data_IF_661099505447
#
_entry.id   IF_661099505447
#
_cell.length_a   1.000
_cell.length_b   1.000
_cell.length_c   1.000
_cell.angle_alpha   90.00
_cell.angle_beta   90.00
_cell.angle_gamma   90.00
#
_symmetry.space_group_name_H-M   'P 1'
#
loop_
_entity.id
_entity.type
_entity.pdbx_description
1 polymer ?
#
# COMPACT_ATOMS: atom_id res chain seq x y z
N UNK A 1 -15.96 -4.74 -8.41
CA UNK A 1 -15.47 -4.30 -7.11
C UNK A 1 -14.31 -3.51 -6.86
N UNK A 2 -14.33 -2.43 -6.21
CA UNK A 2 -13.16 -1.53 -6.24
C UNK A 2 -11.97 -1.92 -5.18
N UNK A 3 -10.97 -1.89 -5.33
CA UNK A 3 -9.66 -2.30 -4.45
C UNK A 3 -9.15 -1.30 -4.10
N UNK A 4 -8.71 -0.70 -3.14
CA UNK A 4 -8.23 0.50 -2.60
C UNK A 4 -6.52 -0.32 -1.92
N UNK A 5 -5.83 0.46 -2.23
CA UNK A 5 -4.29 0.40 -1.54
C UNK A 5 -3.18 1.54 -1.37
N UNK A 6 -2.53 2.22 -0.23
CA UNK A 6 -2.03 2.95 0.04
C UNK A 6 -0.45 3.49 -0.29
N UNK A 7 -0.14 2.53 -1.09
CA UNK A 7 1.19 2.71 -1.67
C UNK A 7 1.28 2.57 -3.30
N UNK A 8 2.40 2.86 -3.95
CA UNK A 8 2.51 2.40 -5.01
C UNK A 8 3.20 1.33 -5.23
N UNK A 9 3.77 0.82 -4.83
CA UNK A 9 3.97 -0.50 -4.77
C UNK A 9 2.96 -1.70 -4.64
N UNK A 10 2.04 -1.50 -3.64
CA UNK A 10 1.15 -2.43 -3.59
C UNK A 10 0.14 -2.06 -4.65
N UNK A 11 -0.06 -0.90 -4.62
CA UNK A 11 -0.95 -1.03 -6.26
C UNK A 11 -0.46 -1.19 -7.85
N UNK A 12 0.66 -1.33 -7.80
CA UNK A 12 1.46 -2.27 -8.65
C UNK A 12 1.87 -3.66 -8.35
N UNK A 13 1.78 -3.96 -6.86
CA UNK A 13 1.90 -5.50 -6.84
C UNK A 13 0.12 -6.31 -7.25
N UNK A 14 -0.86 -5.41 -6.77
CA UNK A 14 -1.93 -6.04 -6.49
C UNK A 14 -2.75 -5.91 -8.20
N UNK A 15 -2.11 -4.74 -9.20
CA UNK A 15 -2.55 -5.35 -10.28
C UNK A 15 -2.08 -6.57 -10.90
N UNK A 16 -0.68 -6.86 -10.85
CA UNK A 16 -0.16 -8.27 -11.06
C UNK A 16 -1.37 -8.84 -10.80
N UNK A 17 -1.11 -9.10 -9.60
CA UNK A 17 -2.00 -10.30 -8.66
C UNK A 17 -3.94 -10.99 -9.46
N UNK A 18 -4.36 -9.33 -10.02
CA UNK A 18 -5.42 -9.88 -10.78
C UNK A 18 -4.95 -10.99 -11.78
N UNK A 19 -4.17 -11.57 -12.83
CA UNK A 19 -3.75 -12.12 -13.59
C UNK A 19 -2.99 -13.19 -13.29
N UNK A 20 -1.80 -13.00 -12.18
CA UNK A 20 -0.85 -13.54 -12.08
C UNK A 20 -0.90 -15.28 -11.87
N UNK A 21 -0.36 -16.16 -12.78
CA UNK A 21 -0.37 -17.08 -13.15
C UNK A 21 -1.16 -17.96 -14.31
N UNK A 22 -2.02 -16.79 -14.82
CA UNK A 22 -3.10 -16.83 -16.10
C UNK A 22 -2.30 -17.35 -17.18
N UNK A 23 -2.30 -18.56 -17.83
CA UNK A 23 -1.55 -18.38 -18.84
C UNK A 23 -0.19 -19.22 -18.98
N UNK A 24 0.70 -18.82 -20.09
CA UNK A 24 2.08 -19.52 -20.16
C UNK A 24 2.92 -18.72 -19.73
N UNK A 25 3.76 -18.89 -18.57
CA UNK A 25 4.81 -18.03 -18.27
C UNK A 25 5.59 -17.21 -19.27
N UNK A 26 5.65 -15.66 -19.44
CA UNK A 26 6.59 -15.61 -20.61
C UNK A 26 7.63 -14.35 -20.25
N UNK A 27 7.92 -15.12 -18.91
CA UNK A 27 9.77 -14.25 -18.16
C UNK A 27 9.04 -13.19 -18.02
N UNK A 28 10.36 -12.59 -17.15
CA UNK A 28 10.22 -11.13 -16.50
C UNK A 28 11.56 -10.77 -16.00
N UNK A 29 11.50 -9.53 -15.55
CA UNK A 29 12.89 -8.79 -15.47
C UNK A 29 13.75 -8.89 -14.01
N UNK A 30 14.20 -9.69 -13.84
CA UNK A 30 14.57 -10.54 -12.54
C UNK A 30 15.99 -10.08 -12.57
N UNK A 31 16.46 -8.92 -11.12
CA UNK A 31 17.46 -8.48 -10.87
C UNK A 31 17.89 -9.71 -9.70
N UNK A 32 18.86 -9.94 -9.59
CA UNK A 32 19.75 -10.20 -8.45
C UNK A 32 21.06 -10.00 -8.02
N UNK A 33 21.31 -9.95 -6.54
CA UNK A 33 21.98 -9.10 -5.85
C UNK A 33 23.16 -10.45 -5.10
N UNK A 34 24.15 -10.52 -5.15
CA UNK A 34 24.69 -11.67 -5.01
C UNK A 34 26.19 -10.55 -3.65
N UNK A 35 26.07 -11.17 -2.57
CA UNK A 35 27.11 -10.83 -1.97
C UNK A 35 28.05 -11.86 -1.11
N UNK A 36 29.39 -11.50 -0.87
CA UNK A 36 30.04 -12.72 -0.26
C UNK A 36 30.13 -11.54 1.03
N UNK A 37 29.88 -12.44 2.55
CA UNK A 37 29.90 -12.03 3.87
C UNK A 37 31.81 -11.64 3.85
N UNK A 38 32.61 -11.82 3.54
CA UNK A 38 34.26 -11.57 3.29
C UNK A 38 34.42 -10.40 2.25
N UNK A 39 33.52 -9.83 1.90
CA UNK A 39 33.29 -8.78 0.81
C UNK A 39 33.50 -8.79 -0.69
N UNK A 40 34.41 -10.38 -0.66
CA UNK A 40 34.61 -10.24 -1.90
C UNK A 40 34.21 -10.38 -3.33
N UNK A 41 34.33 -10.31 -4.31
CA UNK A 41 33.27 -10.00 -5.39
C UNK A 41 32.85 -11.46 -6.17
N UNK A 42 31.25 -11.47 -6.06
CA UNK A 42 31.08 -12.55 -7.01
C UNK A 42 31.92 -12.89 -8.20
N UNK A 43 31.69 -14.01 -8.59
CA UNK A 43 32.40 -14.68 -10.06
C UNK A 43 30.92 -14.79 -10.70
N UNK A 44 31.06 -14.32 -12.23
CA UNK A 44 29.85 -14.60 -13.29
C UNK A 44 29.12 -15.31 -12.84
N UNK A 45 29.76 -16.96 -12.80
CA UNK A 45 29.24 -18.07 -12.94
C UNK A 45 28.23 -18.25 -11.57
N UNK A 46 28.53 -17.88 -10.41
CA UNK A 46 27.64 -17.14 -9.42
C UNK A 46 26.44 -16.57 -9.44
N UNK A 47 26.51 -15.06 -10.40
CA UNK A 47 25.67 -14.13 -10.29
C UNK A 47 24.79 -15.04 -11.46
N UNK A 48 25.23 -16.08 -12.24
CA UNK A 48 24.09 -16.71 -13.10
C UNK A 48 23.67 -17.72 -12.96
N UNK A 49 24.34 -18.38 -11.97
CA UNK A 49 23.63 -19.46 -10.96
C UNK A 49 22.39 -18.73 -10.54
N UNK A 50 22.41 -17.91 -9.34
CA UNK A 50 21.65 -17.16 -9.02
C UNK A 50 20.73 -16.57 -9.35
N UNK A 51 20.60 -15.77 -11.04
CA UNK A 51 19.77 -15.97 -11.68
C UNK A 51 18.74 -16.79 -12.52
N UNK A 52 19.28 -17.45 -12.63
CA UNK A 52 18.70 -19.02 -13.19
C UNK A 52 17.76 -19.51 -11.81
N UNK A 53 18.46 -19.83 -10.89
CA UNK A 53 17.57 -20.09 -9.28
C UNK A 53 16.53 -19.00 -9.30
N UNK A 54 16.66 -18.06 -9.45
CA UNK A 54 15.16 -16.99 -8.87
C UNK A 54 14.48 -17.07 -10.67
N UNK A 55 14.83 -17.24 -11.70
CA UNK A 55 13.94 -17.52 -12.79
C UNK A 55 13.10 -18.84 -12.53
N UNK A 56 13.77 -19.46 -11.98
CA UNK A 56 13.31 -21.34 -11.71
C UNK A 56 12.05 -21.15 -10.87
N UNK A 57 12.35 -19.97 -9.91
CA UNK A 57 11.68 -20.06 -8.71
C UNK A 57 10.23 -19.02 -9.03
N UNK A 58 10.48 -18.18 -9.80
CA UNK A 58 9.33 -17.36 -10.24
C UNK A 58 8.59 -17.79 -11.44
N UNK A 59 9.15 -18.60 -12.18
CA UNK A 59 8.31 -19.47 -13.29
C UNK A 59 7.33 -20.64 -12.07
N UNK A 60 7.95 -21.39 -11.19
CA UNK A 60 6.83 -22.27 -10.45
C UNK A 60 6.27 -21.42 -9.52
N UNK A 61 6.48 -20.51 -8.75
CA UNK A 61 5.43 -19.27 -8.14
C UNK A 61 4.01 -18.89 -9.50
N UNK A 62 4.68 -18.66 -10.39
CA UNK A 62 3.49 -18.69 -11.68
C UNK A 62 2.83 -19.47 -11.71
N UNK A 63 3.26 -21.00 -11.63
CA UNK A 63 2.14 -22.14 -12.15
C UNK A 63 1.77 -22.59 -11.12
N UNK A 64 2.26 -22.26 -10.21
CA UNK A 64 1.30 -22.64 -8.74
C UNK A 64 0.73 -21.42 -8.11
N UNK A 65 0.64 -20.86 -8.70
CA UNK A 65 -0.73 -18.93 -8.32
C UNK A 65 -1.75 -19.34 -8.42
N UNK A 66 -2.41 -18.95 -7.21
CA UNK A 66 -3.97 -18.75 -7.92
C UNK A 66 -4.28 -17.47 -8.14
N UNK A 67 -4.77 -16.86 -9.50
CA UNK A 67 -4.75 -15.63 -9.72
C UNK A 67 -5.98 -14.89 -8.48
N UNK A 68 -5.69 -13.47 -7.99
CA UNK A 68 -6.76 -13.00 -7.31
C UNK A 68 -8.01 -12.62 -8.10
N UNK A 69 -8.10 -12.70 -9.41
CA UNK A 69 -8.64 -12.30 -9.81
C UNK A 69 -9.91 -10.77 -10.06
N UNK A 70 -9.82 -10.14 -11.10
CA UNK A 70 -10.92 -9.07 -11.09
C UNK A 70 -10.30 -8.19 -12.72
N UNK A 71 -10.30 -6.82 -12.50
CA UNK A 71 -9.95 -5.84 -13.39
C UNK A 71 -8.81 -5.32 -12.64
N UNK A 72 -7.85 -4.69 -13.49
CA UNK A 72 -6.54 -4.08 -12.78
C UNK A 72 -7.24 -2.95 -12.81
N UNK A 73 -8.01 -2.43 -13.46
CA UNK A 73 -8.72 -0.80 -13.70
C UNK A 73 -9.23 -0.58 -12.71
N UNK A 74 -9.72 -1.42 -11.54
CA UNK A 74 -10.97 -1.60 -10.42
C UNK A 74 -9.80 -0.82 -9.61
N UNK A 75 -8.53 -1.33 -9.74
CA UNK A 75 -7.60 -0.90 -8.09
C UNK A 75 -7.34 0.72 -8.25
N UNK A 76 -6.92 1.45 -7.00
CA UNK A 76 -6.82 2.59 -7.30
C UNK A 76 -5.67 2.78 -5.72
N UNK A 77 -4.41 3.37 -5.93
CA UNK A 77 -3.45 3.32 -5.26
C UNK A 77 -3.50 5.17 -4.59
N UNK A 78 -3.95 5.30 -3.44
CA UNK A 78 -3.48 6.69 -2.60
C UNK A 78 -2.32 6.75 -2.17
N UNK A 79 -1.04 7.01 -2.58
CA UNK A 79 0.08 7.13 -2.15
C UNK A 79 0.44 8.74 -1.47
N UNK A 80 -0.72 8.77 -0.35
CA UNK A 80 -0.38 10.80 0.11
C UNK A 80 0.39 10.66 1.07
N UNK A 81 1.37 9.89 1.64
CA UNK A 81 2.39 10.09 2.56
C UNK A 81 1.34 10.57 3.71
N UNK A 82 0.42 9.98 4.45
CA UNK A 82 -0.61 10.84 5.20
C UNK A 82 0.01 10.40 6.72
N UNK A 83 0.91 10.16 6.97
CA UNK A 83 1.80 9.62 7.97
C UNK A 83 2.71 10.66 8.77
N UNK A 84 2.95 11.41 7.98
CA UNK A 84 3.91 12.82 7.14
C UNK A 84 2.92 14.49 7.13
N UNK A 85 3.13 15.24 7.65
CA UNK A 85 2.96 16.75 7.42
C UNK A 85 1.60 17.08 7.87
N UNK A 86 1.39 17.78 6.93
CA UNK A 86 -0.04 18.66 6.97
C UNK A 86 -1.28 17.67 6.75
N UNK A 87 -2.33 17.60 7.15
CA UNK A 87 -3.40 16.26 7.09
C UNK A 87 -4.99 16.75 7.18
N UNK A 88 -4.74 18.41 7.04
CA UNK A 88 -5.75 19.28 7.79
C UNK A 88 -6.53 19.44 6.45
N UNK A 89 -6.46 19.16 5.31
CA UNK A 89 -7.21 19.28 4.13
C UNK A 89 -7.89 17.87 4.31
N UNK A 90 -9.32 17.78 4.02
CA UNK A 90 -10.68 16.95 3.44
C UNK A 90 -10.30 16.16 2.72
N UNK A 91 -9.74 17.17 1.62
CA UNK A 91 -9.45 16.03 0.13
C UNK A 91 -8.17 16.69 -0.14
N UNK A 92 -6.70 15.77 -0.91
CA UNK A 92 -5.69 16.39 -1.17
C UNK A 92 -4.93 17.61 -1.79
N UNK A 93 -4.88 18.46 -1.10
CA UNK A 93 -4.92 19.77 -2.22
C UNK A 93 -3.63 20.54 -1.73
N UNK A 94 -3.50 21.80 -1.60
CA UNK A 94 -1.81 22.42 -1.98
C UNK A 94 -1.60 22.04 -0.47
N UNK A 95 -1.65 21.98 0.66
CA UNK A 95 -0.92 21.72 1.83
C UNK A 95 -0.45 20.00 1.91
N UNK A 96 -1.27 19.25 1.03
CA UNK A 96 -0.93 17.72 1.06
C UNK A 96 0.52 17.88 -0.14
N UNK A 97 0.16 18.98 -1.51
CA UNK A 97 1.35 19.29 -2.21
C UNK A 97 2.61 19.46 -1.68
N UNK A 98 2.25 20.69 -0.51
CA UNK A 98 3.97 20.93 -0.09
C UNK A 98 4.50 20.11 0.61
N UNK A 99 3.55 19.52 1.49
CA UNK A 99 4.40 17.81 2.41
C UNK A 99 5.01 17.02 1.31
N UNK A 100 4.01 16.88 -0.06
CA UNK A 100 5.17 15.59 -0.55
C UNK A 100 6.50 16.30 -1.62
N UNK A 101 6.15 17.54 -1.56
CA UNK A 101 7.34 18.35 -2.26
C UNK A 101 8.78 18.06 -1.44
N UNK A 102 8.40 18.77 0.03
CA UNK A 102 9.67 18.89 0.83
C UNK A 102 9.39 17.17 1.35
N UNK A 103 8.77 15.93 0.99
CA UNK A 103 9.44 14.36 1.28
C UNK A 103 10.35 14.18 0.22
N UNK A 104 9.87 14.22 -1.19
CA UNK A 104 10.86 14.13 -1.91
C UNK A 104 12.03 15.03 -2.19
N UNK A 105 12.33 16.25 -1.66
CA UNK A 105 13.26 17.39 -1.98
C UNK A 105 14.77 16.84 -1.91
N UNK A 106 14.93 15.05 -1.78
CA UNK A 106 16.12 14.76 -1.78
C UNK A 106 16.63 14.61 -3.10
N UNK A 107 15.64 14.41 -3.82
CA UNK A 107 15.73 14.01 -5.45
C UNK A 107 16.52 15.29 -5.69
N UNK A 108 17.30 15.53 -6.60
CA UNK A 108 18.10 15.98 -7.79
C UNK A 108 16.91 17.09 -8.62
N UNK A 109 17.50 18.29 -9.55
CA UNK A 109 16.84 18.85 -10.60
C UNK A 109 15.60 19.10 -10.36
N UNK A 110 14.74 19.34 -9.10
CA UNK A 110 13.23 19.34 -9.10
C UNK A 110 12.12 18.12 -9.29
N UNK A 111 12.93 16.81 -9.30
CA UNK A 111 12.38 15.78 -9.67
C UNK A 111 11.37 15.22 -8.94
N UNK A 112 11.20 15.88 -7.50
CA UNK A 112 10.24 15.65 -5.98
C UNK A 112 9.35 16.32 -6.60
N UNK A 113 9.58 17.59 -6.77
CA UNK A 113 8.25 18.72 -7.37
C UNK A 113 7.64 17.90 -8.16
N UNK A 114 8.14 17.58 -9.13
CA UNK A 114 6.89 17.03 -10.85
C UNK A 114 6.69 15.62 -9.90
N UNK A 115 7.51 14.87 -9.15
CA UNK A 115 6.91 13.69 -8.84
C UNK A 115 5.43 13.93 -7.76
N UNK A 116 5.46 14.89 -6.59
CA UNK A 116 4.90 15.33 -5.94
C UNK A 116 3.30 16.06 -6.75
N UNK A 117 3.32 16.81 -7.44
CA UNK A 117 2.16 17.16 -8.74
C UNK A 117 1.88 16.33 -9.71
N UNK A 118 2.44 14.97 -9.90
CA UNK A 118 1.88 13.81 -10.84
C UNK A 118 1.09 13.02 -9.82
N UNK A 119 1.70 13.21 -8.78
CA UNK A 119 1.09 12.08 -7.30
C UNK A 119 -0.20 12.73 -7.23
N UNK A 120 -0.08 13.84 -6.70
CA UNK A 120 -1.70 14.80 -6.50
C UNK A 120 -2.63 15.00 -7.46
N UNK A 121 -2.23 15.12 -9.03
CA UNK A 121 -2.96 14.84 -9.99
C UNK A 121 -3.52 14.03 -10.29
N UNK A 122 -3.11 12.54 -9.97
CA UNK A 122 -3.41 11.19 -9.98
C UNK A 122 -4.53 10.87 -9.18
N UNK A 123 -4.10 11.43 -8.16
CA UNK A 123 -4.75 10.94 -6.94
C UNK A 123 -6.31 11.63 -6.73
N UNK A 124 -6.00 12.92 -7.30
CA UNK A 124 -7.37 13.62 -7.51
C UNK A 124 -8.64 13.54 -8.44
N UNK A 125 -7.66 12.75 -9.71
CA UNK A 125 -8.64 12.23 -10.05
C UNK A 125 -9.22 10.64 -10.36
N UNK A 126 -8.11 9.96 -9.34
CA UNK A 126 -8.67 8.42 -8.98
C UNK A 126 -9.68 8.57 -7.95
N UNK A 127 -9.98 9.44 -7.06
CA UNK A 127 -10.54 9.81 -5.61
C UNK A 127 -11.97 10.25 -6.54
N UNK A 128 -11.78 11.11 -7.70
CA UNK A 128 -13.26 11.46 -8.51
C UNK A 128 -14.36 10.61 -9.04
N UNK A 129 -13.21 9.42 -9.74
CA UNK A 129 -13.86 8.84 -10.36
C UNK A 129 -13.79 7.37 -9.05
N UNK A 130 -13.45 7.12 -8.08
CA UNK A 130 -13.91 6.45 -6.95
C UNK A 130 -15.21 6.84 -6.40
N UNK A 131 -15.37 8.23 -6.36
CA UNK A 131 -16.32 8.62 -5.54
C UNK A 131 -17.66 8.51 -6.78
N UNK A 132 -17.33 8.61 -7.40
CA UNK A 132 -18.47 8.55 -8.85
C UNK A 132 -19.48 6.95 -8.80
N UNK A 133 -18.36 5.84 -8.61
CA UNK A 133 -18.39 4.92 -8.56
C UNK A 133 -19.04 4.16 -7.09
N UNK A 134 -18.66 5.11 -6.44
CA UNK A 134 -18.95 5.08 -4.88
C UNK A 134 -20.60 5.13 -4.99
N UNK A 135 -21.08 6.34 -5.44
CA UNK A 135 -22.59 6.60 -6.18
C UNK A 135 -23.27 5.53 -6.77
N UNK A 136 -22.83 4.89 -7.35
CA UNK A 136 -23.96 3.88 -8.25
C UNK A 136 -23.60 2.92 -7.45
N UNK A 137 -23.16 2.62 -5.79
CA UNK A 137 -23.72 1.35 -5.51
C UNK A 137 -22.32 -0.01 -5.26
N UNK A 138 -20.74 0.74 -6.04
CA UNK A 138 -20.01 -0.29 -6.10
C UNK A 138 -19.47 -0.69 -5.20
N UNK A 139 -19.67 -2.04 -4.70
CA UNK A 139 -18.44 -2.45 -3.39
C UNK A 139 -17.15 -2.48 -3.30
N UNK A 140 -16.62 -2.00 -2.22
CA UNK A 140 -14.89 -1.76 -1.37
C UNK A 140 -13.93 -3.02 -1.25
N UNK A 141 -13.25 -3.38 -1.42
CA UNK A 141 -12.12 -4.05 -0.59
C UNK A 141 -10.74 -2.54 -0.25
N UNK A 142 -10.52 -3.01 0.83
CA UNK A 142 -9.50 -2.14 1.74
C UNK A 142 -8.51 -2.86 2.45
N UNK A 143 -7.42 -2.52 1.76
CA UNK A 143 -5.98 -3.65 1.77
C UNK A 143 -5.72 -2.20 2.97
N UNK A 144 -4.72 -2.95 3.70
CA UNK A 144 -4.41 -1.76 4.91
C UNK A 144 -3.51 -2.41 5.89
N UNK A 145 -2.07 -2.27 7.06
CA UNK A 145 -1.85 -3.39 7.93
C UNK A 145 -1.47 -1.90 8.78
N UNK A 146 -0.51 -2.61 9.56
CA UNK A 146 -0.21 -1.64 10.81
C UNK A 146 1.29 -0.46 10.41
N UNK A 147 1.46 -0.02 9.39
CA UNK A 147 2.40 0.30 8.45
C UNK A 147 1.64 2.30 8.88
N UNK A 148 2.17 2.87 9.28
CA UNK A 148 1.78 4.04 9.73
C UNK A 148 0.68 4.62 8.74
N UNK A 149 1.51 4.53 7.45
CA UNK A 149 0.84 5.55 5.74
C UNK A 149 -0.55 4.73 5.82
N UNK A 150 0.09 3.40 5.73
CA UNK A 150 -1.09 2.56 5.32
C UNK A 150 -2.60 2.40 6.06
N UNK A 151 -2.28 2.74 7.65
CA UNK A 151 -3.54 2.59 8.76
C UNK A 151 -3.67 4.16 9.03
N UNK A 152 -3.15 5.51 8.64
CA UNK A 152 -3.91 6.66 8.00
C UNK A 152 -4.49 6.89 6.86
N UNK A 153 -3.98 6.35 5.92
CA UNK A 153 -4.47 5.91 4.49
C UNK A 153 -6.10 5.27 4.85
N UNK A 154 -6.33 3.99 5.00
CA UNK A 154 -7.37 3.85 5.44
C UNK A 154 -7.79 4.20 6.66
N UNK A 155 -7.75 5.43 7.29
CA UNK A 155 -8.53 5.93 8.14
C UNK A 155 -9.62 7.37 7.57
N UNK A 156 -8.48 7.89 6.49
CA UNK A 156 -8.69 9.10 5.46
C UNK A 156 -9.75 8.36 4.79
N UNK A 157 -9.77 7.28 3.95
CA UNK A 157 -10.68 6.28 3.50
C UNK A 157 -11.82 6.67 4.05
N UNK A 158 -12.01 5.94 4.72
CA UNK A 158 -13.41 5.42 5.37
C UNK A 158 -13.91 6.96 5.75
N UNK A 159 -13.27 7.59 6.18
CA UNK A 159 -13.92 8.83 6.24
C UNK A 159 -14.60 9.58 4.76
N UNK A 160 -13.71 9.71 3.63
CA UNK A 160 -14.33 9.83 2.87
C UNK A 160 -15.40 8.59 2.20
N UNK A 161 -15.44 7.87 2.32
CA UNK A 161 -16.83 6.70 2.35
C UNK A 161 -17.79 7.25 3.50
N UNK A 162 -17.53 8.05 4.63
CA UNK A 162 -18.60 8.33 5.50
C UNK A 162 -19.20 9.64 4.49
N UNK A 163 -18.18 10.69 4.21
CA UNK A 163 -18.93 11.59 3.68
C UNK A 163 -19.72 11.36 2.42
N UNK A 164 -19.30 10.36 1.69
CA UNK A 164 -20.38 10.04 0.28
C UNK A 164 -21.56 9.53 0.54
N UNK A 165 -22.11 9.01 2.31
CA UNK A 165 -23.32 8.40 2.28
C UNK A 165 -23.18 6.84 1.82
N UNK A 166 -21.81 6.09 1.41
CA UNK A 166 -22.19 4.98 -0.01
C UNK A 166 -22.77 3.48 0.52
N UNK A 167 -23.64 3.43 -0.06
CA UNK A 167 -24.70 2.26 0.35
C UNK A 167 -24.32 1.06 -0.53
N UNK A 168 -22.96 1.07 -1.04
CA UNK A 168 -22.48 -0.03 -1.40
C UNK A 168 -21.60 -1.42 -0.43
N UNK A 169 -21.21 -2.25 -0.31
CA UNK A 169 -20.88 -3.29 0.80
C UNK A 169 -19.75 -2.64 1.02
N UNK A 170 -18.92 -2.80 2.16
CA UNK A 170 -17.25 -1.83 2.35
C UNK A 170 -16.76 -3.40 2.91
N UNK A 171 -15.70 -3.97 2.75
CA UNK A 171 -14.84 -5.09 3.31
C UNK A 171 -13.24 -4.54 3.25
N UNK A 172 -12.94 -5.08 4.25
CA UNK A 172 -11.55 -4.87 4.51
C UNK A 172 -10.37 -6.45 4.86
N UNK A 173 -9.38 -6.20 4.47
CA UNK A 173 -8.47 -7.30 4.86
C UNK A 173 -7.09 -6.44 5.45
N UNK A 174 -7.00 -6.93 6.53
CA UNK A 174 -5.66 -6.68 7.27
C UNK A 174 -4.65 -7.19 7.13
N UNK A 175 -3.05 -7.03 6.98
CA UNK A 175 -1.93 -7.87 6.84
C UNK A 175 -2.13 -8.41 8.11
N UNK A 176 -1.72 -9.78 8.08
CA UNK A 176 -1.62 -9.91 9.59
C UNK A 176 0.59 -9.25 9.90
N UNK A 177 0.34 -9.51 11.77
CA UNK A 177 1.47 -9.26 12.06
C UNK A 177 2.27 -10.07 11.90
N UNK A 178 2.28 -11.54 11.58
CA UNK A 178 3.74 -12.37 10.93
C UNK A 178 2.85 -13.42 10.33
N UNK A 179 3.46 -14.46 10.12
CA UNK A 179 3.04 -15.11 9.26
C UNK A 179 3.70 -16.29 9.07
N UNK A 180 3.76 -17.88 9.52
CA UNK A 180 4.99 -18.96 9.01
C UNK A 180 5.10 -19.29 7.49
N UNK A 181 6.09 -19.61 7.06
CA UNK A 181 6.54 -19.92 5.88
C UNK A 181 6.14 -21.25 5.61
N UNK A 182 6.24 -22.29 4.83
CA UNK A 182 6.09 -23.81 4.78
C UNK A 182 7.61 -24.17 5.84
N UNK A 183 8.11 -23.37 5.46
CA UNK A 183 9.61 -24.15 5.79
C UNK A 183 9.66 -23.80 7.62
N UNK A 184 9.15 -23.21 8.14
CA UNK A 184 9.02 -22.57 9.46
C UNK A 184 9.50 -21.45 9.92
N UNK A 185 9.81 -20.93 9.19
CA UNK A 185 10.17 -19.77 9.36
C UNK A 185 9.34 -18.65 9.77
N UNK A 186 9.51 -17.54 10.43
CA UNK A 186 8.22 -16.38 10.61
C UNK A 186 8.86 -15.46 9.63
N UNK A 187 8.34 -14.80 8.91
CA UNK A 187 7.74 -13.64 7.94
C UNK A 187 7.07 -12.84 8.29
N UNK A 188 7.69 -11.24 8.23
CA UNK A 188 6.72 -10.04 8.75
C UNK A 188 7.30 -9.17 7.65
N UNK A 189 5.67 -8.50 7.15
CA UNK A 189 5.94 -7.62 6.65
C UNK A 189 5.07 -6.57 6.99
N UNK A 190 6.03 -5.41 6.31
CA UNK A 190 5.77 -4.34 6.95
C UNK A 190 4.58 -3.71 6.79
N UNK A 191 4.14 -3.68 5.17
CA UNK A 191 3.24 -3.42 4.73
C UNK A 191 2.67 -3.91 3.24
N UNK A 192 1.51 -3.95 2.67
CA UNK A 192 1.04 -4.37 1.54
C UNK A 192 1.90 -3.97 0.09
N UNK A 193 2.99 -3.16 0.55
CA UNK A 193 4.04 -2.51 -0.46
C UNK A 193 5.13 -4.14 -1.01
N UNK A 194 4.76 -5.01 0.34
CA UNK A 194 6.20 -6.15 0.17
C UNK A 194 5.46 -7.63 -0.13
N UNK A 195 4.13 -7.12 -0.10
CA UNK A 195 3.30 -8.56 -0.71
C UNK A 195 3.62 -8.92 -2.24
N UNK A 196 4.11 -10.05 -2.43
CA UNK A 196 4.46 -10.31 -3.91
C UNK A 196 3.21 -10.49 -4.15
N UNK A 197 2.98 -10.72 -5.78
CA UNK A 197 1.37 -10.80 -6.57
C UNK A 197 0.85 -11.91 -6.10
N UNK A 198 1.90 -13.07 -6.65
CA UNK A 198 1.25 -14.53 -6.12
C UNK A 198 0.36 -14.95 -4.53
N UNK A 199 1.19 -13.88 -3.56
CA UNK A 199 0.53 -14.04 -2.55
C UNK A 199 -0.81 -13.44 -1.85
N UNK A 200 -1.12 -12.31 -2.75
CA UNK A 200 -2.54 -11.53 -2.64
C UNK A 200 -3.66 -12.82 -2.66
N UNK A 201 -3.67 -13.26 -3.47
CA UNK A 201 -5.04 -14.65 -3.53
C UNK A 201 -5.41 -15.15 -1.64
N UNK A 202 -4.21 -15.42 -1.10
CA UNK A 202 -4.40 -16.25 0.32
C UNK A 202 -4.74 -15.23 0.94
N UNK A 203 -4.97 -14.07 1.07
CA UNK A 203 -5.02 -12.98 2.12
C UNK A 203 -6.67 -12.79 2.05
N UNK A 204 -7.34 -13.47 1.23
CA UNK A 204 -9.06 -13.39 1.33
C UNK A 204 -9.67 -13.71 1.82
N UNK A 205 -8.92 -14.44 2.60
CA UNK A 205 -9.38 -15.65 3.88
C UNK A 205 -9.45 -14.75 4.98
N UNK A 206 -8.87 -13.58 5.29
CA UNK A 206 -8.76 -12.59 6.00
C UNK A 206 -9.75 -11.53 5.85
N UNK A 207 -10.66 -11.46 5.09
CA UNK A 207 -11.43 -10.41 4.36
C UNK A 207 -12.72 -10.19 5.41
N UNK A 208 -13.29 -9.04 6.01
CA UNK A 208 -14.35 -9.28 6.69
C UNK A 208 -14.94 -8.34 6.12
N UNK A 209 -16.84 -7.99 6.57
CA UNK A 209 -16.97 -6.75 6.14
C UNK A 209 -17.05 -5.45 7.52
N UNK A 210 -17.05 -4.30 6.79
CA UNK A 210 -16.87 -3.29 7.72
C UNK A 210 -18.62 -2.97 7.96
N UNK A 211 -18.85 -2.82 9.56
CA UNK A 211 -19.66 -2.32 9.92
C UNK A 211 -19.96 -0.69 9.72
N UNK A 212 -21.10 -0.21 9.60
CA UNK A 212 -21.47 1.32 9.81
C UNK A 212 -20.53 2.13 11.10
N UNK A 213 -20.90 1.65 11.66
CA UNK A 213 -20.68 2.30 13.16
C UNK A 213 -18.92 2.28 12.94
N UNK A 214 -18.30 1.11 12.74
CA UNK A 214 -16.70 1.11 12.75
C UNK A 214 -16.14 2.10 11.61
N UNK A 215 -16.92 2.15 10.39
CA UNK A 215 -16.38 3.22 9.51
C UNK A 215 -16.41 5.25 10.36
N UNK A 216 -17.93 5.25 11.19
CA UNK A 216 -17.85 6.28 12.01
C UNK A 216 -16.47 6.36 13.01
N UNK A 217 -16.00 5.96 13.42
CA UNK A 217 -15.25 5.61 14.45
C UNK A 217 -13.93 6.20 13.67
N UNK A 218 -13.71 5.35 12.63
CA UNK A 218 -12.64 5.43 12.11
C UNK A 218 -12.17 6.98 11.24
N UNK A 219 -13.68 7.38 10.65
CA UNK A 219 -14.03 9.10 10.58
C UNK A 219 -13.65 9.80 11.20
N UNK A 220 -14.26 9.49 12.37
CA UNK A 220 -14.11 10.69 14.08
C UNK A 220 -12.68 10.38 14.33
N UNK A 221 -11.61 9.36 14.45
CA UNK A 221 -9.98 9.46 14.62
C UNK A 221 -9.49 10.06 13.44
N UNK A 222 -9.92 9.86 12.45
CA UNK A 222 -9.48 10.72 11.29
C UNK A 222 -9.41 12.22 12.04
N UNK A 223 -10.57 12.94 12.05
CA UNK A 223 -10.81 13.95 12.14
C UNK A 223 -10.23 14.20 13.53
N UNK A 224 -10.02 13.93 14.35
CA UNK A 224 -9.11 14.12 15.43
C UNK A 224 -7.32 14.32 14.59
N UNK A 225 -7.27 13.52 14.58
CA UNK A 225 -5.47 13.41 14.13
C UNK A 225 -5.71 14.90 13.34
N UNK A 226 -6.45 15.01 12.41
CA UNK A 226 -6.50 16.85 11.50
C UNK A 226 -6.28 17.78 12.61
N UNK A 227 -7.05 17.40 13.75
CA UNK A 227 -7.19 18.93 14.17
C UNK A 227 -6.00 18.66 15.32
N UNK A 228 -5.27 17.92 15.23
CA UNK A 228 -4.01 17.85 15.81
C UNK A 228 -3.24 18.43 15.12
N UNK A 229 -2.80 17.71 13.83
CA UNK A 229 -2.31 17.95 13.21
C UNK A 229 -0.63 18.07 13.01
N UNK A 230 -0.38 16.94 13.66
CA UNK A 230 1.09 17.38 14.15
C UNK A 230 2.02 16.60 13.19
N UNK A 231 3.56 16.59 13.26
CA UNK A 231 4.38 16.81 12.13
C UNK A 231 4.29 15.04 11.77
N UNK A 232 4.23 14.34 12.74
CA UNK A 232 4.35 12.78 12.19
C UNK A 232 2.64 12.17 13.06
N UNK A 233 2.64 10.67 12.18
CA UNK A 233 1.88 9.83 12.85
C UNK A 233 2.23 8.86 12.78
N UNK A 234 2.18 7.52 14.25
CA UNK A 234 2.99 6.76 14.38
C UNK A 234 1.75 5.28 14.82
N UNK A 235 2.27 4.30 14.92
CA UNK A 235 1.20 3.27 15.49
C UNK A 235 2.08 2.94 16.69
N UNK A 236 1.35 3.46 17.82
CA UNK A 236 2.51 3.55 19.20
C UNK A 236 1.33 2.42 20.11
N UNK A 237 1.82 1.46 20.56
CA UNK A 237 0.61 0.48 21.57
C UNK A 237 -0.45 -0.26 20.82
N UNK A 238 -0.25 -0.39 19.28
CA UNK A 238 -1.89 -0.75 18.38
C UNK A 238 -2.17 0.10 17.90
N UNK A 239 -2.09 1.35 18.56
CA UNK A 239 -3.25 2.49 17.77
C UNK A 239 -2.03 3.71 17.33
N UNK A 240 -3.29 4.28 16.85
CA UNK A 240 -2.37 5.58 15.51
C UNK A 240 -2.65 6.64 16.08
N UNK A 241 -1.27 6.99 16.66
CA UNK A 241 -1.86 8.49 17.16
C UNK A 241 -0.85 9.66 16.34
N UNK A 242 -0.96 11.20 16.89
CA UNK A 242 -0.17 12.24 16.32
C UNK A 242 0.95 12.44 17.62
N UNK A 243 2.07 12.31 16.39
CA UNK A 243 3.66 12.69 17.70
C UNK A 243 4.22 13.61 17.07
N UNK A 244 5.50 13.95 17.83
CA UNK A 244 6.61 14.77 17.51
C UNK A 244 7.38 14.22 16.57
N UNK A 245 7.81 15.43 15.55
CA UNK A 245 9.42 14.72 14.64
C UNK A 245 10.41 13.63 15.36
N UNK A 246 10.50 14.47 16.71
CA UNK A 246 11.77 13.92 17.57
C UNK A 246 11.69 12.74 17.75
N UNK A 247 10.02 11.64 17.63
CA UNK A 247 10.01 10.82 17.86
C UNK A 247 10.83 9.54 17.66
N UNK A 248 11.90 9.77 16.91
CA UNK A 248 12.71 8.81 16.34
C UNK A 248 14.09 9.05 16.59
N UNK A 249 14.40 10.53 17.38
CA UNK A 249 15.47 10.94 18.02
C UNK A 249 16.00 10.34 19.12
N UNK A 250 17.47 10.12 18.98
CA UNK A 250 17.85 9.29 20.50
C UNK A 250 17.62 10.32 21.39
N UNK A 251 17.31 9.89 22.76
CA UNK A 251 17.51 10.55 24.10
C UNK A 251 18.41 11.43 24.20
#
# INVERSE_FOLDING_TARGET
>A
MIEIVFSDSACGSLKMAMHYGEGKYQGGSIGVIVSHADGSKPTKEEVEAARREAEEKARLAWERATPLGGNPADIYGFNLALSIGDISEKQPGIKRKQTLEHLYSVYPSDEGCQAAQEILKRVNKDLKTVQERAATGESFRIWYSNQPDEMCGFYWFLEQLNQWKVGGQVSIVKLPEWEAEENGNIVQKSGWGEVAPEEWHRYLAFQRPVLPVYRQICASHWQELQRENAPLRAILNGQLVSTSEKLYEPL
#
